data_IF_855350224403
#
_entry.id   IF_855350224403
#
_cell.length_a   1.000
_cell.length_b   1.000
_cell.length_c   1.000
_cell.angle_alpha   90.00
_cell.angle_beta   90.00
_cell.angle_gamma   90.00
#
_symmetry.space_group_name_H-M   'P 1'
#
loop_
_entity.id
_entity.type
_entity.pdbx_description
1 polymer ?
#
# COMPACT_ATOMS: atom_id res chain seq x y z
N UNK A 1 -8.60 -0.25 -0.38
CA UNK A 1 -7.53 -0.23 -1.14
C UNK A 1 -7.59 -1.31 -2.20
N UNK A 2 -6.91 -1.23 -3.33
CA UNK A 2 -6.31 -2.36 -4.03
C UNK A 2 -4.85 -2.50 -3.52
N UNK A 3 -4.14 -3.59 -4.45
CA UNK A 3 -2.32 -3.82 -3.99
C UNK A 3 -1.81 -3.88 -5.75
N UNK A 4 -0.74 -3.75 -6.01
CA UNK A 4 0.22 -3.53 -7.07
C UNK A 4 0.67 -5.14 -7.60
N UNK A 5 0.85 -5.30 -8.27
CA UNK A 5 2.00 -6.60 -8.55
C UNK A 5 3.28 -6.32 -7.95
N UNK A 6 3.85 -4.85 -7.37
CA UNK A 6 5.05 -5.31 -7.14
C UNK A 6 4.90 -4.87 -5.44
N UNK A 7 3.31 -4.61 -4.71
CA UNK A 7 2.87 -4.41 -3.69
C UNK A 7 2.66 -3.34 -3.04
N UNK A 8 2.60 -2.39 -4.04
CA UNK A 8 2.05 -0.76 -3.81
C UNK A 8 0.66 -0.93 -3.21
N UNK A 9 -0.09 0.35 -2.39
CA UNK A 9 -1.08 0.57 -1.83
C UNK A 9 -1.31 1.83 -2.72
N UNK A 10 -2.69 2.63 -3.23
CA UNK A 10 -2.99 4.03 -3.37
C UNK A 10 -1.69 4.17 -4.88
N UNK A 11 -0.79 5.03 -4.37
CA UNK A 11 0.02 5.47 -5.04
C UNK A 11 1.26 5.10 -4.52
N UNK A 12 1.68 4.57 -3.62
CA UNK A 12 2.70 4.23 -3.17
C UNK A 12 3.47 3.69 -3.35
N UNK A 13 4.60 3.46 -4.02
CA UNK A 13 5.52 2.66 -4.48
C UNK A 13 6.85 1.95 -3.89
N UNK A 14 7.00 0.71 -3.33
CA UNK A 14 7.74 0.69 -2.66
C UNK A 14 9.59 0.93 -3.65
N UNK A 15 10.54 1.29 -3.07
CA UNK A 15 10.59 0.96 -1.92
C UNK A 15 9.92 2.67 -0.98
N UNK A 16 9.26 2.99 0.02
CA UNK A 16 8.25 4.47 0.25
C UNK A 16 9.80 5.29 1.02
N UNK A 17 9.56 6.53 0.27
CA UNK A 17 10.43 8.14 1.20
C UNK A 17 10.21 8.14 1.98
N UNK A 18 10.16 8.89 3.32
CA UNK A 18 10.34 9.42 4.85
C UNK A 18 9.02 9.95 4.91
N UNK A 19 8.94 10.90 3.52
CA UNK A 19 7.78 12.04 3.28
C UNK A 19 6.73 11.33 3.39
N UNK A 20 6.03 10.29 3.18
CA UNK A 20 4.78 8.62 3.07
C UNK A 20 5.07 8.87 4.36
N UNK A 21 6.11 8.66 5.74
CA UNK A 21 5.50 8.62 6.87
C UNK A 21 5.59 9.61 7.89
N UNK A 22 5.33 10.89 7.27
CA UNK A 22 5.48 12.27 7.67
C UNK A 22 3.97 12.42 8.27
N UNK A 23 3.57 12.60 9.91
CA UNK A 23 2.38 13.05 10.13
C UNK A 23 1.78 14.42 9.77
N UNK A 24 2.59 15.36 9.27
CA UNK A 24 2.43 16.61 8.92
C UNK A 24 1.84 16.87 7.69
N UNK A 25 2.21 15.50 6.96
CA UNK A 25 1.68 15.60 5.21
C UNK A 25 0.66 14.75 4.93
N UNK A 26 -0.33 15.09 4.31
CA UNK A 26 -1.57 14.18 4.55
C UNK A 26 -1.56 13.94 2.80
N UNK A 27 -1.04 14.74 1.90
CA UNK A 27 -1.44 13.95 0.54
C UNK A 27 0.45 14.01 0.37
N UNK A 28 1.39 13.95 -0.81
CA UNK A 28 2.46 13.75 -1.51
C UNK A 28 1.94 13.62 -3.31
N UNK A 29 3.38 14.18 -3.63
CA UNK A 29 3.67 13.82 -4.93
C UNK A 29 4.27 12.42 -4.75
N UNK A 30 4.10 11.18 -5.79
CA UNK A 30 4.91 10.07 -6.34
C UNK A 30 5.42 9.36 -7.45
N UNK A 31 6.39 9.04 -7.90
CA UNK A 31 6.46 8.56 -8.95
C UNK A 31 6.82 7.33 -9.25
N UNK A 32 6.39 6.40 -10.35
CA UNK A 32 6.85 5.11 -10.63
C UNK A 32 7.26 5.45 -12.10
N UNK A 33 8.10 4.69 -12.85
CA UNK A 33 8.62 4.43 -14.17
C UNK A 33 7.59 2.48 -14.79
N UNK A 34 7.29 2.40 -13.13
CA UNK A 34 6.77 0.94 -14.14
C UNK A 34 5.25 1.02 -14.97
N UNK A 35 4.67 2.38 -14.63
CA UNK A 35 3.58 2.85 -15.44
C UNK A 35 3.74 3.99 -16.35
N UNK A 36 3.03 3.78 -17.44
CA UNK A 36 3.37 5.19 -18.33
C UNK A 36 2.74 6.32 -17.66
N UNK A 37 2.01 6.47 -16.70
CA UNK A 37 1.25 7.96 -16.05
C UNK A 37 2.45 7.80 -15.00
N UNK A 38 3.49 7.86 -14.84
CA UNK A 38 4.59 8.33 -14.23
C UNK A 38 4.07 9.35 -12.59
N UNK A 39 4.00 10.23 -12.53
CA UNK A 39 3.58 11.12 -11.55
C UNK A 39 2.69 11.17 -10.86
N UNK A 40 2.28 11.06 -10.03
CA UNK A 40 0.59 10.39 -9.13
C UNK A 40 0.83 11.50 -8.35
N UNK A 41 -0.26 11.88 -7.38
CA UNK A 41 -0.76 12.76 -6.05
C UNK A 41 -1.36 11.40 -5.74
N UNK A 42 -0.96 10.85 -3.99
CA UNK A 42 -1.04 9.83 -3.45
C UNK A 42 -1.72 10.82 -1.96
N UNK A 43 -2.44 9.96 -0.29
CA UNK A 43 -2.02 10.09 0.49
C UNK A 43 -1.03 9.59 0.65
N UNK A 44 -0.57 10.29 2.38
CA UNK A 44 0.40 9.58 2.80
C UNK A 44 0.10 8.09 3.43
N UNK A 45 1.18 7.82 3.96
CA UNK A 45 0.98 6.13 4.60
C UNK A 45 0.28 6.24 5.95
N UNK A 46 0.49 7.14 6.62
CA UNK A 46 0.36 7.70 8.21
C UNK A 46 -1.29 8.32 7.84
N UNK A 47 -1.43 9.06 7.08
CA UNK A 47 -2.84 9.47 6.68
C UNK A 47 -3.78 8.27 5.88
N UNK A 48 -3.18 7.05 5.14
CA UNK A 48 -4.06 5.62 4.74
C UNK A 48 -4.47 5.05 6.28
N UNK A 49 -3.60 5.22 6.81
CA UNK A 49 -3.70 4.06 8.60
C UNK A 49 -3.37 4.86 9.40
N UNK A 50 -4.31 6.57 9.39
CA UNK A 50 -5.19 6.70 10.68
C UNK A 50 -6.49 6.56 10.70
N UNK A 51 -6.94 6.06 9.53
CA UNK A 51 -8.20 5.31 9.33
C UNK A 51 -9.27 4.14 10.33
N UNK A 52 -10.31 4.41 10.64
CA UNK A 52 -10.89 3.40 11.73
C UNK A 52 -10.74 2.07 11.07
N UNK A 53 -10.91 2.36 9.95
CA UNK A 53 -11.75 0.83 9.18
C UNK A 53 -11.11 0.77 7.63
N UNK A 54 -10.42 0.04 7.54
CA UNK A 54 -9.95 -0.58 6.13
C UNK A 54 -10.53 -1.66 5.65
N UNK A 55 -10.24 -1.75 4.25
CA UNK A 55 -11.05 -2.31 3.22
C UNK A 55 -10.12 -3.22 2.01
N UNK A 56 -9.50 -4.22 2.17
CA UNK A 56 -8.80 -4.31 0.82
C UNK A 56 -9.80 -5.49 -0.49
N UNK A 57 -9.53 -4.62 -1.38
CA UNK A 57 -10.56 -5.59 -2.54
C UNK A 57 -9.33 -6.28 -3.69
N UNK A 58 -8.88 -7.44 -3.34
CA UNK A 58 -7.98 -8.16 -4.32
C UNK A 58 -8.84 -9.55 -5.05
N UNK A 59 -8.49 -9.49 -6.62
CA UNK A 59 -9.06 -10.46 -7.26
C UNK A 59 -7.69 -11.14 -8.13
N UNK A 60 -7.91 -12.70 -8.78
CA UNK A 60 -6.86 -13.31 -9.52
C UNK A 60 -5.68 -13.65 -8.58
N UNK A 61 -5.25 -14.89 -9.24
CA UNK A 61 -4.33 -15.62 -8.64
C UNK A 61 -2.80 -15.04 -8.68
N UNK A 62 -2.47 -13.53 -9.43
CA UNK A 62 -1.79 -12.81 -9.77
C UNK A 62 -1.59 -11.85 -8.42
N UNK A 63 -2.81 -11.25 -7.41
CA UNK A 63 -2.56 -10.99 -6.47
C UNK A 63 -2.42 -11.50 -5.23
N UNK A 64 -3.14 -13.43 -5.23
CA UNK A 64 -2.41 -14.11 -4.13
C UNK A 64 -1.73 -14.67 -4.10
N UNK A 65 -1.06 -14.52 -4.92
CA UNK A 65 1.04 -14.48 -5.05
C UNK A 65 1.24 -13.38 -4.47
N UNK A 66 1.58 -12.01 -4.69
CA UNK A 66 1.83 -11.08 -3.93
C UNK A 66 1.50 -10.74 -3.09
N UNK A 67 0.14 -11.23 -2.47
CA UNK A 67 -0.75 -11.14 -0.79
C UNK A 67 0.00 -11.88 -0.30
N UNK A 68 0.22 -13.42 -0.15
CA UNK A 68 0.96 -14.57 0.07
C UNK A 68 2.50 -13.95 0.34
N UNK A 69 3.10 -13.50 -0.57
CA UNK A 69 4.69 -12.80 -0.47
C UNK A 69 4.53 -11.92 0.42
N UNK A 70 3.80 -11.03 0.74
CA UNK A 70 3.73 -9.79 1.50
C UNK A 70 3.40 -10.23 3.28
N UNK A 71 2.60 -11.40 3.70
CA UNK A 71 2.58 -11.67 4.64
C UNK A 71 3.29 -12.92 5.42
N UNK A 72 4.67 -13.32 4.31
CA UNK A 72 5.77 -13.80 4.58
C UNK A 72 6.64 -13.34 4.68
N UNK A 73 7.06 -12.26 3.87
CA UNK A 73 8.27 -11.64 4.10
C UNK A 73 8.63 -10.86 5.51
N UNK A 74 9.85 -10.94 6.04
CA UNK A 74 10.11 -9.88 7.04
C UNK A 74 10.42 -8.82 6.92
N UNK A 75 10.37 -8.08 5.78
CA UNK A 75 10.55 -6.42 5.50
C UNK A 75 8.97 -5.84 5.99
N UNK A 76 9.43 -4.75 6.25
CA UNK A 76 8.54 -3.59 6.60
C UNK A 76 7.77 -3.04 5.45
N UNK A 77 6.99 -1.77 6.55
CA UNK A 77 5.83 -1.33 5.66
C UNK A 77 6.79 -0.45 4.45
N UNK A 78 8.15 -0.28 5.02
CA UNK A 78 8.61 0.65 3.24
C UNK A 78 8.84 -0.59 2.05
N UNK A 79 9.20 -1.61 2.04
CA UNK A 79 8.69 -2.34 1.17
C UNK A 79 7.17 -2.87 1.17
N UNK A 80 6.73 -3.06 2.01
CA UNK A 80 4.88 -4.02 1.69
C UNK A 80 3.92 -2.81 2.73
N UNK A 81 3.69 -1.37 1.90
CA UNK A 81 2.86 -0.51 2.45
C UNK A 81 1.79 -1.05 3.58
N UNK A 82 0.93 -1.77 2.73
CA UNK A 82 -0.38 -2.56 3.26
C UNK A 82 -0.22 -3.58 4.91
N UNK A 83 1.26 -3.24 5.27
CA UNK A 83 1.10 -4.36 6.78
C UNK A 83 0.92 -3.37 7.58
N UNK A 84 1.31 -1.98 7.28
CA UNK A 84 1.07 -0.48 8.15
C UNK A 84 -0.43 -0.21 8.60
N UNK A 85 -1.30 -0.45 7.43
CA UNK A 85 -2.39 -0.40 7.49
C UNK A 85 -3.18 -1.67 8.14
N UNK A 86 -2.33 -2.91 7.66
CA UNK A 86 -3.45 -4.40 8.43
C UNK A 86 -2.86 -3.93 9.78
N UNK A 87 -1.79 -3.53 10.36
CA UNK A 87 -1.78 -3.43 11.75
C UNK A 87 -2.39 -2.43 12.39
N UNK A 88 -2.70 -0.94 12.13
CA UNK A 88 -3.38 0.33 12.32
C UNK A 88 -4.72 0.28 12.59
N UNK A 89 -5.25 -0.49 11.68
CA UNK A 89 -6.55 -0.26 11.25
C UNK A 89 -7.36 -1.44 11.67
N UNK A 90 -8.85 -1.44 11.58
CA UNK A 90 -9.81 -2.73 11.76
C UNK A 90 -10.04 -3.02 10.33
N UNK A 91 -8.99 -3.93 9.90
CA UNK A 91 -8.73 -4.18 8.59
C UNK A 91 -9.58 -5.12 8.06
N UNK A 92 -10.77 -5.21 6.80
CA UNK A 92 -11.33 -6.45 6.36
C UNK A 92 -10.93 -6.68 4.71
N UNK A 93 -10.11 -8.08 4.58
CA UNK A 93 -9.59 -8.10 3.23
C UNK A 93 -10.79 -9.25 2.03
N UNK A 94 -11.55 -8.27 1.54
CA UNK A 94 -12.15 -8.97 0.49
C UNK A 94 -11.30 -9.75 -0.72
N UNK A 95 -11.04 -10.95 -0.81
CA UNK A 95 -10.41 -12.25 -1.75
C UNK A 95 -11.29 -12.89 -2.51
N UNK A 96 -10.75 -12.48 -3.49
CA UNK A 96 -11.37 -13.37 -5.09
C UNK A 96 -10.57 -13.93 -5.79
N UNK A 97 -9.84 -15.33 -5.26
CA UNK A 97 -8.85 -15.88 -6.73
C UNK A 97 -9.29 -16.56 -7.13
#
# INVERSE_FOLDING_TARGET
LGMGDDGHIASLFPPLSDLAFSDEVLVLATATERFDVRDRISLSLNTIASANTSMFLLSGNGKKKIWKGMMASKEDERHWPAKAVLEQTNATVFARW
#
